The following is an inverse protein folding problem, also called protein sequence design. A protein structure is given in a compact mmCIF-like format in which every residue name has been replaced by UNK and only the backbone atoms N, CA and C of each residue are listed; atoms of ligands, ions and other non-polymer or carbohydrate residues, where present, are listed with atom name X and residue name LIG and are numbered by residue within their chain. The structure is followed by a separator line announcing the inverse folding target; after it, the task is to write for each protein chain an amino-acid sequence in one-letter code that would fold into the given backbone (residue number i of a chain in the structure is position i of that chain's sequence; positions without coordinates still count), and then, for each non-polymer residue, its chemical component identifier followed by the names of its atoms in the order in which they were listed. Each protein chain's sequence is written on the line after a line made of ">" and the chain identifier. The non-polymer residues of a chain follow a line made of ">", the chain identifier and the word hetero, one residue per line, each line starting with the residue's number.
data_IF_521713247450
#
_entry.id   IF_521713247450
#
_cell.length_a   1.000
_cell.length_b   1.000
_cell.length_c   1.000
_cell.angle_alpha   90.00
_cell.angle_beta   90.00
_cell.angle_gamma   90.00
#
_symmetry.space_group_name_H-M   'P 1'
#
loop_
_entity.id
_entity.type
_entity.pdbx_description
1 polymer ?
#
# COMPACT_ATOMS: atom_id res chain seq x y z
N UNK A 1 20.78 -15.49 2.15
CA UNK A 1 19.49 -16.28 2.81
C UNK A 1 18.05 -14.71 2.80
N UNK A 2 18.14 -13.33 1.81
CA UNK A 2 17.28 -13.17 1.57
C UNK A 2 16.32 -12.70 0.56
N UNK A 3 16.21 -13.87 -0.31
CA UNK A 3 15.74 -13.82 -1.86
C UNK A 3 14.68 -14.51 -1.93
N UNK A 4 14.42 -15.76 -0.70
CA UNK A 4 12.96 -16.41 -0.81
C UNK A 4 12.13 -15.48 0.08
N UNK A 5 11.87 -15.25 0.93
CA UNK A 5 11.39 -14.29 1.58
C UNK A 5 10.53 -13.04 0.67
N UNK A 6 11.22 -12.73 -0.05
CA UNK A 6 10.24 -11.87 -1.18
C UNK A 6 9.60 -12.42 -2.23
N UNK A 7 10.01 -13.61 -2.64
CA UNK A 7 8.44 -14.23 -3.20
C UNK A 7 7.67 -14.55 -2.66
N UNK A 8 7.82 -15.06 -1.43
CA UNK A 8 6.34 -15.72 -0.71
C UNK A 8 5.79 -14.37 -0.31
N UNK A 9 6.40 -13.49 0.36
CA UNK A 9 5.31 -12.30 0.49
C UNK A 9 4.58 -11.28 -1.01
N UNK A 10 5.44 -11.52 -1.78
CA UNK A 10 4.81 -11.17 -3.22
C UNK A 10 3.70 -11.92 -3.76
N UNK A 11 3.70 -13.39 -3.78
CA UNK A 11 2.58 -14.35 -3.08
C UNK A 11 1.23 -14.24 -3.03
N UNK A 12 1.53 -13.23 -1.13
CA UNK A 12 0.36 -13.16 -0.48
C UNK A 12 -0.36 -11.96 -0.91
N UNK A 13 0.44 -11.34 -2.01
CA UNK A 13 0.18 -9.75 -2.25
C UNK A 13 -1.08 -9.65 -3.33
N UNK A 14 -1.00 -10.63 -3.85
CA UNK A 14 -1.85 -10.41 -5.29
C UNK A 14 -2.57 -11.68 -4.74
N UNK A 15 -4.25 -11.60 -4.66
CA UNK A 15 -4.91 -12.26 -5.00
C UNK A 15 -5.53 -12.87 -6.66
N UNK A 16 -6.29 -14.17 -6.84
CA UNK A 16 -7.08 -14.63 -7.81
C UNK A 16 -7.84 -13.07 -8.34
N UNK A 17 -8.98 -13.68 -7.38
CA UNK A 17 -10.03 -12.45 -7.18
C UNK A 17 -9.54 -11.13 -6.74
N UNK A 18 -8.79 -10.41 -7.04
CA UNK A 18 -8.37 -8.86 -7.21
C UNK A 18 -8.84 -7.88 -7.94
N UNK A 19 -10.14 -6.82 -7.13
CA UNK A 19 -10.55 -5.93 -7.95
C UNK A 19 -9.17 -5.32 -8.63
N UNK A 20 -9.40 -4.65 -10.07
CA UNK A 20 -8.30 -4.16 -10.82
C UNK A 20 -7.76 -3.06 -9.90
N UNK A 21 -8.35 -1.97 -9.32
CA UNK A 21 -7.94 -1.47 -8.44
C UNK A 21 -7.12 -1.80 -7.43
N UNK A 22 -7.09 -3.08 -6.38
CA UNK A 22 -6.54 -3.46 -5.83
C UNK A 22 -5.08 -4.02 -6.42
N UNK A 23 -5.13 -4.22 -7.80
CA UNK A 23 -3.69 -4.50 -8.67
C UNK A 23 -2.47 -3.65 -8.78
N UNK A 24 -3.93 -2.64 -9.45
CA UNK A 24 -3.29 -1.26 -10.02
C UNK A 24 -2.80 -1.02 -8.94
N UNK A 25 -3.07 -0.76 -7.67
CA UNK A 25 -3.09 0.20 -6.11
C UNK A 25 -1.47 -0.72 -5.92
N UNK A 26 -1.09 -1.82 -5.98
CA UNK A 26 0.13 -2.68 -5.31
C UNK A 26 0.93 -2.53 -6.49
N UNK A 27 0.59 -2.62 -7.91
CA UNK A 27 2.02 -2.57 -8.88
C UNK A 27 2.29 -0.68 -8.68
N UNK A 28 1.42 0.12 -8.40
CA UNK A 28 2.05 1.73 -7.92
C UNK A 28 2.80 1.78 -6.90
N UNK A 29 2.74 1.21 -5.78
CA UNK A 29 3.49 0.96 -4.85
C UNK A 29 4.76 0.50 -4.59
N UNK A 30 4.28 -0.67 -5.39
CA UNK A 30 5.99 -1.29 -5.73
C UNK A 30 6.81 -0.56 -6.91
N UNK A 31 6.13 0.12 -7.66
CA UNK A 31 7.01 0.37 -8.74
C UNK A 31 7.10 2.09 -8.00
N UNK A 32 6.69 2.23 -7.14
CA UNK A 32 7.57 3.42 -5.90
C UNK A 32 8.31 3.60 -5.08
N UNK A 33 8.80 1.88 -5.55
CA UNK A 33 9.57 0.99 -4.67
C UNK A 33 9.12 0.99 -2.79
N UNK A 34 8.05 1.31 -2.53
CA UNK A 34 7.50 1.42 -1.09
C UNK A 34 7.34 0.03 -0.76
N UNK A 35 7.58 -0.58 0.46
CA UNK A 35 7.34 -1.87 0.96
C UNK A 35 5.57 -1.70 1.49
N UNK A 36 4.83 -2.82 1.17
CA UNK A 36 3.42 -2.96 0.77
C UNK A 36 3.19 -4.48 1.77
N UNK A 37 2.35 -4.25 2.71
CA UNK A 37 1.85 -5.80 3.11
C UNK A 37 0.04 -5.72 2.62
N UNK A 38 -0.24 -6.87 3.14
CA UNK A 38 -2.17 -7.26 2.75
C UNK A 38 -2.19 -7.89 3.96
N UNK A 39 -2.91 -7.07 4.71
CA UNK A 39 -3.31 -8.01 5.81
C UNK A 39 -4.86 -8.17 5.92
N UNK A 40 -5.48 -7.71 4.87
CA UNK A 40 -7.08 -8.43 4.27
C UNK A 40 -7.07 -8.03 2.82
N UNK A 41 -8.36 -8.63 2.62
CA UNK A 41 -8.50 -8.76 0.97
C UNK A 41 -8.58 -7.66 0.29
N UNK A 42 -9.62 -6.07 1.49
CA UNK A 42 -9.61 -4.55 1.00
C UNK A 42 -8.60 -3.42 1.54
N UNK A 43 -7.02 -3.85 2.09
CA UNK A 43 -6.77 -3.52 2.73
C UNK A 43 -5.13 -3.58 2.54
N UNK A 44 -4.28 -2.37 1.81
CA UNK A 44 -3.12 -2.10 1.95
C UNK A 44 -2.16 -1.63 3.03
N UNK A 45 -1.02 -2.34 3.68
CA UNK A 45 -0.04 -1.16 4.89
C UNK A 45 1.24 -1.09 4.26
N UNK A 46 1.28 0.29 4.93
CA UNK A 46 2.57 0.78 4.21
C UNK A 46 2.82 1.50 5.47
N UNK A 47 3.60 0.67 6.61
CA UNK A 47 3.84 1.02 7.65
C UNK A 47 2.91 1.24 8.57
N UNK A 48 2.34 2.68 9.13
CA UNK A 48 1.54 3.13 9.78
C UNK A 48 0.55 4.12 8.59
N UNK A 49 0.56 3.70 7.60
CA UNK A 49 -0.16 4.43 6.31
C UNK A 49 -1.09 3.12 6.08
N UNK A 50 -1.89 3.13 6.14
CA UNK A 50 -3.23 2.46 5.46
C UNK A 50 -3.70 2.83 4.33
N UNK A 51 -4.32 2.35 3.01
CA UNK A 51 -4.66 2.17 1.80
C UNK A 51 -5.93 1.31 1.49
N UNK A 52 -7.30 1.38 1.13
CA UNK A 52 -8.41 0.66 0.67
C UNK A 52 -8.51 1.13 -0.52
N UNK A 53 -8.04 0.26 -1.28
CA UNK A 53 -8.29 0.39 -3.00
C UNK A 53 -9.59 0.81 -3.45
N UNK A 54 -10.39 -0.21 -2.93
CA UNK A 54 -11.73 0.22 -3.34
C UNK A 54 -12.59 1.29 -3.07
N UNK A 55 -12.03 1.96 -2.33
CA UNK A 55 -12.56 3.42 -1.45
C UNK A 55 -11.70 4.62 -1.92
N UNK A 56 -10.51 4.24 -2.12
CA UNK A 56 -9.62 5.09 -1.85
C UNK A 56 -9.01 5.64 -0.67
N UNK A 57 -9.86 5.01 0.62
CA UNK A 57 -10.03 5.82 1.59
C UNK A 57 -7.96 5.38 2.37
N UNK A 58 -7.34 6.44 2.72
CA UNK A 58 -6.27 6.47 3.60
C UNK A 58 -6.19 7.00 5.13
N UNK A 59 -5.94 5.85 5.67
CA UNK A 59 -6.18 6.34 7.16
C UNK A 59 -4.39 6.46 7.85
N UNK A 60 -4.12 6.82 8.40
CA UNK A 60 -2.52 6.72 9.46
C UNK A 60 -3.12 6.41 10.61
N UNK A 61 -2.13 5.29 11.08
CA UNK A 61 -2.43 4.79 12.73
C UNK A 61 -2.01 5.71 13.51
N UNK A 62 -2.88 6.57 14.30
CA UNK A 62 -2.73 7.50 15.52
C UNK A 62 -3.66 8.83 15.06
N UNK A 63 -3.58 9.13 13.92
CA UNK A 63 -4.71 9.86 13.36
C UNK A 63 -6.04 9.95 14.25
N UNK A 64 -6.81 8.67 14.11
CA UNK A 64 -7.78 9.13 14.41
C UNK A 64 -9.11 9.07 13.28
N UNK A 65 -8.71 9.42 12.04
CA UNK A 65 -9.82 9.78 11.01
C UNK A 65 -8.74 9.47 9.65
N UNK A 66 -9.81 9.54 8.63
CA UNK A 66 -9.35 9.36 7.47
C UNK A 66 -8.52 10.39 6.74
N UNK A 67 -7.34 10.45 6.07
CA UNK A 67 -7.30 11.57 4.97
C UNK A 67 -7.97 12.33 4.21
N UNK A 68 -8.12 13.76 4.31
CA UNK A 68 -8.82 13.73 3.34
C UNK A 68 -8.76 13.45 1.88
N UNK A 69 -7.87 13.88 1.49
CA UNK A 69 -7.11 13.55 0.08
C UNK A 69 -7.41 11.75 -0.11
N UNK A 70 -7.49 11.07 -0.80
CA UNK A 70 -8.34 10.00 -1.29
C UNK A 70 -7.52 9.42 -2.59
N UNK A 71 -7.51 8.41 -2.93
CA UNK A 71 -7.29 7.63 -4.24
C UNK A 71 -5.25 7.65 -4.21
N UNK A 72 -5.36 6.54 -5.02
CA UNK A 72 -3.86 6.17 -5.31
C UNK A 72 -2.90 7.47 -5.89
N UNK A 73 -3.52 8.72 -6.23
CA UNK A 73 -2.46 9.99 -6.58
C UNK A 73 -2.23 10.41 -5.67
N UNK A 74 -3.07 10.29 -4.47
CA UNK A 74 -2.60 10.94 -3.13
C UNK A 74 -2.01 10.33 -2.46
N UNK A 75 -1.77 8.85 -1.72
CA UNK A 75 -1.10 7.92 -1.39
C UNK A 75 0.38 8.00 -1.75
N UNK A 76 1.09 8.26 -2.75
CA UNK A 76 2.33 8.22 -3.17
C UNK A 76 2.80 8.95 -2.73
N UNK A 77 2.91 10.50 -2.47
CA UNK A 77 3.30 11.82 -2.60
C UNK A 77 3.25 12.25 -0.66
N UNK A 78 2.05 11.11 0.04
CA UNK A 78 1.88 10.91 1.63
C UNK A 78 2.96 10.03 1.92
N UNK A 79 3.48 8.87 1.09
CA UNK A 79 4.39 7.86 1.76
C UNK A 79 5.90 8.92 0.88
N UNK A 80 5.88 9.37 0.42
CA UNK A 80 7.27 9.99 0.52
C UNK A 80 7.51 11.24 1.11
N UNK A 81 6.40 11.36 1.67
CA UNK A 81 6.63 12.60 2.63
C UNK A 81 7.08 11.89 4.35
N UNK A 82 6.33 11.23 4.27
CA UNK A 82 6.28 10.38 5.61
C UNK A 82 7.47 9.63 5.79
N UNK A 83 7.84 9.12 4.86
CA UNK A 83 8.97 7.96 4.69
C UNK A 83 9.88 8.35 3.22
N UNK A 84 10.33 9.45 3.76
CA UNK A 84 11.54 9.77 2.69
C UNK A 84 12.99 8.91 2.61
N UNK A 85 12.79 8.59 1.09
CA UNK A 85 14.24 7.89 1.22
C UNK A 85 15.42 8.42 1.16
N UNK A 86 16.25 8.39 2.11
CA UNK A 86 17.71 8.33 1.89
C UNK A 86 18.35 8.63 0.99
N UNK A 87 18.61 9.30 -0.24
CA UNK A 87 19.69 9.05 -1.27
C UNK A 87 21.16 8.31 -1.20
#
# INVERSE_FOLDING_TARGET
>A
MKKKFRNEALNNLFRENDPPEMTEAINAIIAAKHFVKRPASSHLKMRKVNYFPTTGTITVDGEGRAKPERELEHLIPLLNKMYPRKK
#
